data_IF_484792953786
#
_entry.id   IF_484792953786
#
_cell.length_a   1.000
_cell.length_b   1.000
_cell.length_c   1.000
_cell.angle_alpha   90.00
_cell.angle_beta   90.00
_cell.angle_gamma   90.00
#
_symmetry.space_group_name_H-M   'P 1'
#
loop_
_entity.id
_entity.type
_entity.pdbx_description
1 polymer ?
#
# COMPACT_ATOMS: atom_id res chain seq x y z
N UNK A 1 -14.20 3.05 32.96
CA UNK A 1 -13.46 3.98 32.50
C UNK A 1 -12.70 3.24 30.74
N UNK A 2 -13.55 4.10 30.09
CA UNK A 2 -13.30 3.36 28.43
C UNK A 2 -11.37 3.44 28.14
N UNK A 3 -11.20 2.13 28.15
CA UNK A 3 -9.55 1.28 27.72
C UNK A 3 -9.12 1.27 26.31
N UNK A 4 -9.97 1.14 25.72
CA UNK A 4 -9.76 0.80 24.22
C UNK A 4 -10.86 1.51 23.11
N UNK A 5 -11.12 1.58 22.30
CA UNK A 5 -12.04 1.93 21.23
C UNK A 5 -11.85 1.47 20.52
N UNK A 6 -12.90 0.40 19.74
CA UNK A 6 -12.70 -0.29 17.98
C UNK A 6 -13.39 0.45 17.24
N UNK A 7 -13.23 0.24 15.78
CA UNK A 7 -13.81 0.43 14.74
C UNK A 7 -13.90 -0.39 14.00
N UNK A 8 -15.05 -0.95 13.83
CA UNK A 8 -15.24 -1.80 13.20
C UNK A 8 -16.17 -2.04 11.73
N UNK A 9 -16.93 -2.83 10.59
CA UNK A 9 -17.53 -2.86 9.82
C UNK A 9 -18.89 -2.79 10.44
N UNK A 10 -19.96 -2.01 10.24
CA UNK A 10 -20.94 -2.37 10.51
C UNK A 10 -21.75 -3.28 10.43
N UNK A 11 -22.92 -4.26 11.66
CA UNK A 11 -23.14 -5.78 12.12
C UNK A 11 -21.67 -6.25 12.43
N UNK A 12 -20.98 -6.35 12.86
CA UNK A 12 -19.63 -6.85 13.01
C UNK A 12 -19.26 -7.02 14.79
N UNK A 13 -20.31 -5.37 15.62
CA UNK A 13 -20.28 -5.39 16.66
C UNK A 13 -19.85 -5.83 17.66
N UNK A 14 -21.09 -7.42 17.33
CA UNK A 14 -21.45 -8.31 18.67
C UNK A 14 -19.92 -9.73 18.56
N UNK A 15 -19.79 -9.90 17.21
CA UNK A 15 -18.69 -10.61 16.54
C UNK A 15 -17.46 -10.69 17.01
N UNK A 16 -16.97 -9.06 17.03
CA UNK A 16 -15.48 -8.80 17.68
C UNK A 16 -15.95 -8.49 19.28
N UNK A 17 -17.26 -8.11 19.76
CA UNK A 17 -17.06 -8.13 21.20
C UNK A 17 -16.56 -9.48 21.94
N UNK A 18 -17.32 -10.52 21.34
CA UNK A 18 -17.58 -11.96 21.46
C UNK A 18 -15.71 -12.70 21.61
N UNK A 19 -14.91 -12.41 20.47
CA UNK A 19 -13.44 -12.60 20.35
C UNK A 19 -12.94 -11.55 21.04
N UNK A 20 -13.22 -10.57 21.29
CA UNK A 20 -12.58 -9.51 22.58
C UNK A 20 -12.46 -10.61 24.00
N UNK A 21 -13.86 -10.68 24.22
CA UNK A 21 -14.07 -11.78 25.66
C UNK A 21 -13.08 -13.19 25.50
N UNK A 22 -12.93 -13.93 24.68
CA UNK A 22 -12.07 -14.59 24.49
C UNK A 22 -10.69 -14.43 24.87
N UNK A 23 -10.11 -13.67 24.37
CA UNK A 23 -8.85 -12.88 25.08
C UNK A 23 -8.92 -12.61 26.25
N UNK A 24 -9.57 -11.28 26.40
CA UNK A 24 -9.51 -10.57 27.77
C UNK A 24 -11.04 -10.87 28.59
N UNK A 25 -11.23 -11.99 29.36
CA UNK A 25 -12.49 -12.67 29.98
C UNK A 25 -13.09 -11.99 31.07
N UNK A 26 -12.19 -11.09 31.75
CA UNK A 26 -12.61 -10.06 32.50
C UNK A 26 -12.69 -8.89 31.91
N UNK A 27 -12.39 -8.16 30.53
CA UNK A 27 -13.22 -7.22 30.14
C UNK A 27 -14.44 -6.83 29.94
N UNK A 28 -14.89 -5.65 30.07
CA UNK A 28 -16.29 -5.25 30.41
C UNK A 28 -16.32 -4.62 28.31
N UNK A 29 -17.10 -5.16 27.53
CA UNK A 29 -17.10 -4.91 25.94
C UNK A 29 -18.35 -4.60 26.04
N UNK A 30 -18.49 -3.16 25.44
CA UNK A 30 -19.84 -2.41 25.05
C UNK A 30 -20.03 -2.23 23.45
N UNK A 31 -20.75 -3.22 22.37
CA UNK A 31 -20.77 -3.20 21.32
C UNK A 31 -21.76 -2.01 21.08
N UNK A 32 -21.69 -1.08 19.90
CA UNK A 32 -22.66 -0.25 19.67
C UNK A 32 -22.98 0.69 21.18
N UNK A 33 -21.74 1.10 21.39
CA UNK A 33 -21.60 2.54 22.55
C UNK A 33 -23.18 3.60 21.87
N UNK A 34 -23.44 4.06 22.70
CA UNK A 34 -24.86 5.07 22.38
C UNK A 34 -25.35 4.87 21.30
N UNK A 35 -25.41 3.79 20.91
CA UNK A 35 -26.39 3.30 19.61
C UNK A 35 -25.31 3.76 18.33
N UNK A 36 -23.88 3.64 18.84
CA UNK A 36 -23.24 3.99 17.73
C UNK A 36 -22.57 2.81 16.75
N UNK A 37 -23.15 2.68 15.33
CA UNK A 37 -22.68 1.22 14.81
C UNK A 37 -21.52 1.23 14.50
N UNK A 38 -20.58 0.55 14.14
CA UNK A 38 -19.29 0.38 14.09
C UNK A 38 -18.08 0.53 14.61
N UNK A 39 -18.74 0.75 16.01
CA UNK A 39 -17.76 0.54 17.45
C UNK A 39 -18.12 0.09 18.55
N UNK A 40 -16.83 -0.35 19.43
CA UNK A 40 -16.97 -1.54 20.31
C UNK A 40 -16.15 -0.41 21.07
N UNK A 41 -16.74 -0.39 22.64
CA UNK A 41 -16.45 0.39 23.35
C UNK A 41 -15.62 -1.17 24.88
N UNK A 42 -14.30 -0.75 25.29
CA UNK A 42 -13.81 -2.00 25.87
C UNK A 42 -12.98 -1.22 27.60
N UNK A 43 -13.55 -1.44 28.39
CA UNK A 43 -13.23 -1.31 29.72
C UNK A 43 -12.32 -2.40 30.46
N UNK A 44 -11.63 -2.14 31.35
CA UNK A 44 -10.85 -3.02 32.29
C UNK A 44 -9.78 -3.79 32.06
N UNK A 45 -9.27 -2.94 31.02
CA UNK A 45 -7.94 -3.91 30.61
C UNK A 45 -6.68 -2.52 30.24
N UNK A 46 -5.55 -2.99 30.24
CA UNK A 46 -4.33 -1.77 29.52
C UNK A 46 -4.56 -1.82 28.53
N UNK A 47 -4.53 -0.28 28.04
CA UNK A 47 -4.83 0.29 26.64
C UNK A 47 -3.60 -0.29 26.02
N UNK A 48 -2.56 -0.25 26.32
CA UNK A 48 -1.26 -0.68 25.52
C UNK A 48 -1.26 -1.84 25.31
N UNK A 49 -1.47 -2.85 26.12
CA UNK A 49 -1.18 -4.21 26.21
C UNK A 49 -2.45 -4.76 25.23
N UNK A 50 -3.38 -4.19 25.65
CA UNK A 50 -4.94 -4.40 24.93
C UNK A 50 -4.62 -4.17 23.36
N UNK A 51 -4.02 -3.31 22.72
CA UNK A 51 -3.90 -2.30 21.65
C UNK A 51 -3.22 -3.73 21.15
N UNK A 52 -1.90 -4.09 21.66
CA UNK A 52 -1.39 -5.18 20.58
C UNK A 52 -1.65 -6.20 20.61
N UNK A 53 -2.68 -6.92 21.29
CA UNK A 53 -2.80 -8.50 21.17
C UNK A 53 -4.46 -8.70 20.45
N UNK A 54 -4.94 -7.72 20.46
CA UNK A 54 -6.09 -7.41 20.08
C UNK A 54 -5.85 -6.88 18.32
N UNK A 55 -5.27 -5.79 17.76
CA UNK A 55 -4.48 -5.64 16.73
C UNK A 55 -4.62 -7.09 15.88
N UNK A 56 -2.96 -8.19 16.62
CA UNK A 56 -2.21 -9.13 16.03
C UNK A 56 -3.00 -10.19 15.93
N UNK A 57 -4.59 -10.63 16.99
CA UNK A 57 -5.69 -11.42 17.16
C UNK A 57 -6.96 -11.33 16.44
N UNK A 58 -7.33 -10.13 16.28
CA UNK A 58 -9.07 -10.33 15.41
C UNK A 58 -8.37 -9.08 14.35
N UNK A 59 -8.78 -10.04 13.23
CA UNK A 59 -8.85 -9.70 12.01
C UNK A 59 -9.70 -8.56 11.59
N UNK A 60 -11.30 -8.69 12.12
CA UNK A 60 -12.11 -8.52 11.44
C UNK A 60 -12.17 -6.36 12.00
N UNK A 61 -11.13 -5.82 13.05
CA UNK A 61 -11.29 -4.99 13.15
C UNK A 61 -10.54 -3.81 11.97
N UNK A 62 -11.01 -2.41 12.23
CA UNK A 62 -10.27 -1.56 11.29
C UNK A 62 -9.48 -0.90 11.52
N UNK A 63 -10.11 -0.49 13.15
CA UNK A 63 -8.74 0.81 13.76
C UNK A 63 -9.02 0.65 15.13
N UNK A 64 -7.85 0.28 16.10
CA UNK A 64 -7.60 -0.02 17.15
C UNK A 64 -6.88 1.19 17.98
N UNK A 65 -8.17 1.65 18.96
CA UNK A 65 -7.36 2.67 19.30
C UNK A 65 -7.33 2.90 21.19
N UNK A 66 -6.15 2.61 21.43
CA UNK A 66 -5.72 2.50 23.15
C UNK A 66 -5.97 4.07 23.69
N UNK A 67 -7.17 4.36 24.62
CA UNK A 67 -7.66 5.44 25.00
C UNK A 67 -6.42 5.96 26.20
N UNK A 68 -6.01 6.74 26.04
CA UNK A 68 -4.73 7.29 27.33
C UNK A 68 -5.30 8.24 28.09
N UNK A 69 -6.44 9.08 27.15
CA UNK A 69 -6.68 10.01 28.34
C UNK A 69 -8.27 10.37 27.99
N UNK A 70 -9.47 11.10 28.88
CA UNK A 70 -10.19 11.86 28.54
C UNK A 70 -10.89 12.67 29.61
N UNK A 71 -11.36 13.54 28.09
CA UNK A 71 -12.33 14.89 28.90
C UNK A 71 -13.65 14.65 28.50
N UNK A 72 -13.91 15.84 29.05
CA UNK A 72 -15.68 16.66 28.57
C UNK A 72 -15.20 17.13 26.77
N UNK A 73 -16.21 17.13 26.20
CA UNK A 73 -15.95 17.75 24.68
C UNK A 73 -16.02 19.12 24.39
N UNK A 74 -15.18 19.91 25.26
CA UNK A 74 -14.81 21.64 24.93
C UNK A 74 -13.28 21.34 24.69
N UNK A 75 -13.24 22.11 23.64
CA UNK A 75 -11.95 22.24 22.96
C UNK A 75 -10.31 22.64 24.07
N UNK A 76 -10.95 23.20 24.96
CA UNK A 76 -9.76 23.33 25.95
C UNK A 76 -9.39 22.46 27.40
N UNK A 77 -10.21 21.60 27.27
CA UNK A 77 -10.70 20.46 28.05
C UNK A 77 -9.87 19.32 27.26
N UNK A 78 -10.30 18.90 25.83
CA UNK A 78 -9.19 17.77 24.81
C UNK A 78 -7.92 18.63 25.00
N UNK A 79 -7.58 20.06 24.96
CA UNK A 79 -6.36 20.01 24.37
C UNK A 79 -5.03 20.02 25.69
N UNK A 80 -5.81 19.99 26.31
CA UNK A 80 -5.05 20.17 27.89
C UNK A 80 -4.69 18.68 28.09
N UNK A 81 -5.52 17.78 28.00
CA UNK A 81 -5.85 16.03 28.12
C UNK A 81 -4.51 15.45 27.12
N UNK A 82 -4.88 16.38 25.65
CA UNK A 82 -3.71 15.77 24.66
C UNK A 82 -2.70 15.89 25.00
N UNK A 83 -2.29 17.13 25.65
CA UNK A 83 -0.60 17.80 25.89
C UNK A 83 -0.24 16.71 27.02
N UNK A 84 -1.27 16.24 27.53
CA UNK A 84 -0.12 15.81 29.16
C UNK A 84 -0.27 14.01 28.18
N UNK A 85 -1.40 13.57 27.03
CA UNK A 85 -0.82 12.56 26.80
C UNK A 85 0.44 12.26 25.84
N UNK A 86 0.31 13.44 25.21
CA UNK A 86 1.40 13.59 24.30
C UNK A 86 2.87 13.82 25.27
N UNK A 87 2.74 14.34 26.05
CA UNK A 87 4.23 14.78 26.90
C UNK A 87 4.62 13.09 27.17
N UNK A 88 3.82 12.07 27.61
CA UNK A 88 3.94 10.38 27.98
C UNK A 88 4.43 9.83 26.73
N UNK A 89 3.56 10.25 25.33
CA UNK A 89 3.74 8.89 24.40
C UNK A 89 4.40 9.60 23.37
N UNK A 90 4.93 10.97 22.89
CA UNK A 90 5.57 11.33 21.55
C UNK A 90 7.42 11.83 22.43
N UNK A 91 7.72 11.22 21.66
CA UNK A 91 9.30 11.65 21.91
C UNK A 91 9.77 12.88 21.38
N UNK A 92 10.93 13.39 21.61
CA UNK A 92 11.53 14.31 21.51
C UNK A 92 11.93 14.33 19.86
N UNK A 93 11.80 15.13 18.80
CA UNK A 93 12.36 14.97 17.37
C UNK A 93 10.39 13.94 16.53
N UNK A 94 10.00 13.08 17.13
CA UNK A 94 8.78 12.48 16.77
C UNK A 94 7.91 13.38 15.96
N UNK A 95 7.55 13.56 14.55
CA UNK A 95 6.73 14.01 13.94
C UNK A 95 5.52 13.82 14.42
N UNK A 96 3.91 14.68 14.34
CA UNK A 96 2.77 14.67 14.61
C UNK A 96 1.92 14.88 13.97
N UNK A 97 0.64 14.18 14.03
CA UNK A 97 -0.78 14.86 12.88
C UNK A 97 -1.52 14.83 14.50
N UNK A 98 -2.61 15.69 14.50
CA UNK A 98 -3.79 15.28 15.68
C UNK A 98 -5.28 14.71 14.44
N UNK A 99 -6.09 13.81 14.47
CA UNK A 99 -6.46 13.98 14.12
C UNK A 99 -8.38 13.39 14.86
N UNK A 100 -9.30 14.35 14.42
CA UNK A 100 -10.36 14.29 14.95
C UNK A 100 -11.61 13.50 14.43
N UNK A 101 -12.65 12.72 15.24
CA UNK A 101 -13.68 12.38 14.55
C UNK A 101 -14.82 12.80 15.43
N UNK A 102 -15.84 13.62 15.29
CA UNK A 102 -16.96 14.07 15.80
C UNK A 102 -17.87 13.50 15.97
N UNK A 103 -18.71 12.26 16.96
CA UNK A 103 -20.30 12.51 16.91
C UNK A 103 -21.03 13.25 17.71
N UNK A 104 -22.23 13.17 17.21
CA UNK A 104 -23.04 14.73 18.03
C UNK A 104 -22.92 15.98 17.46
N UNK A 105 -23.47 16.56 18.38
CA UNK A 105 -23.78 17.70 18.28
C UNK A 105 -22.99 19.04 18.76
N UNK A 106 -22.12 19.75 18.30
CA UNK A 106 -21.36 20.85 18.94
C UNK A 106 -21.20 21.84 18.41
N UNK A 107 -20.67 23.03 19.45
CA UNK A 107 -20.59 24.35 18.50
C UNK A 107 -18.89 24.82 18.02
N UNK A 108 -18.42 23.37 18.04
CA UNK A 108 -17.10 23.67 17.31
C UNK A 108 -16.65 22.39 16.30
N UNK A 109 -15.89 22.44 15.24
CA UNK A 109 -15.73 21.16 13.92
C UNK A 109 -14.43 20.78 14.50
N UNK A 110 -14.04 19.78 13.62
CA UNK A 110 -13.25 18.70 13.98
C UNK A 110 -12.01 19.28 13.41
N UNK A 111 -12.09 20.03 12.69
CA UNK A 111 -11.12 20.91 12.23
C UNK A 111 -10.37 21.96 13.62
N UNK A 112 -11.52 22.46 14.03
CA UNK A 112 -10.86 23.56 15.39
C UNK A 112 -10.20 22.82 16.39
N UNK A 113 -10.36 21.47 16.88
CA UNK A 113 -10.07 20.70 17.75
C UNK A 113 -8.26 20.52 17.20
N UNK A 114 -8.35 19.86 15.84
CA UNK A 114 -7.22 19.50 15.61
C UNK A 114 -6.11 21.04 15.34
N UNK A 115 -6.57 22.01 15.23
CA UNK A 115 -5.47 23.13 14.99
C UNK A 115 -5.32 23.45 16.57
N UNK A 116 -6.25 23.46 17.43
CA UNK A 116 -5.97 23.87 18.70
C UNK A 116 -4.84 22.88 19.28
N UNK A 117 -5.37 21.26 19.11
CA UNK A 117 -4.72 20.59 19.68
C UNK A 117 -2.99 20.47 19.38
N UNK A 118 -2.81 20.51 17.80
CA UNK A 118 -1.85 20.71 17.20
C UNK A 118 -1.04 22.08 17.59
N UNK A 119 -1.51 23.45 17.54
CA UNK A 119 -0.57 24.42 18.07
C UNK A 119 -0.08 24.06 19.58
N UNK A 120 -1.07 23.80 20.24
CA UNK A 120 -0.42 23.83 21.59
C UNK A 120 0.78 22.51 22.28
N UNK A 121 0.77 21.41 21.01
CA UNK A 121 1.81 20.84 21.01
C UNK A 121 2.98 21.01 20.33
N UNK A 122 2.55 21.73 19.27
CA UNK A 122 3.74 22.37 18.99
C UNK A 122 4.47 23.47 19.57
N UNK A 123 3.64 24.07 20.40
CA UNK A 123 4.38 25.11 21.13
C UNK A 123 4.99 24.58 22.56
N UNK A 124 4.51 23.92 22.76
CA UNK A 124 4.97 23.18 24.61
C UNK A 124 5.93 22.19 23.80
N UNK A 125 6.17 21.18 23.33
CA UNK A 125 7.06 20.16 23.00
C UNK A 125 7.94 20.25 22.30
N UNK A 126 7.60 21.28 20.92
CA UNK A 126 8.84 21.60 19.91
C UNK A 126 8.69 20.18 18.90
N UNK A 127 7.89 19.37 18.72
CA UNK A 127 7.70 18.32 18.04
C UNK A 127 7.09 18.77 16.33
N UNK A 128 8.16 18.58 15.68
CA UNK A 128 7.57 18.52 14.30
C UNK A 128 5.93 18.47 13.75
N UNK A 129 5.38 18.91 13.16
CA UNK A 129 3.83 18.71 12.49
C UNK A 129 4.12 17.96 11.54
N UNK A 130 3.40 17.56 10.95
CA UNK A 130 3.33 16.41 9.66
C UNK A 130 2.15 16.15 9.68
N UNK A 131 1.40 16.02 8.90
CA UNK A 131 -0.05 16.04 8.13
C UNK A 131 0.08 14.97 7.38
N UNK A 132 1.02 14.40 6.37
CA UNK A 132 0.70 13.51 5.41
C UNK A 132 1.14 12.43 5.95
N UNK A 133 3.02 12.49 6.61
CA UNK A 133 3.03 10.73 6.90
C UNK A 133 3.62 11.07 8.37
N UNK A 134 2.92 11.64 9.68
CA UNK A 134 3.57 11.48 10.83
C UNK A 134 3.91 10.33 11.60
N UNK A 135 4.80 10.32 12.17
CA UNK A 135 5.83 8.84 13.22
C UNK A 135 4.19 8.64 13.92
N UNK A 136 3.75 9.75 14.75
CA UNK A 136 2.85 9.48 15.50
C UNK A 136 1.37 9.97 14.81
N UNK A 137 0.19 9.46 15.34
CA UNK A 137 -1.24 10.23 15.36
C UNK A 137 -1.82 10.78 16.36
N UNK A 138 -2.41 11.16 17.21
CA UNK A 138 -3.08 11.67 17.91
C UNK A 138 -4.57 11.42 17.59
N UNK A 139 -5.12 10.92 18.24
CA UNK A 139 -6.80 10.65 17.66
C UNK A 139 -7.37 11.11 18.76
N UNK A 140 -7.93 12.44 18.26
CA UNK A 140 -9.24 12.60 19.03
C UNK A 140 -10.75 12.14 18.86
N UNK A 141 -11.64 10.72 19.70
CA UNK A 141 -12.54 10.62 19.36
C UNK A 141 -13.59 11.41 20.11
N UNK A 142 -14.77 12.16 19.71
CA UNK A 142 -15.47 12.69 20.15
C UNK A 142 -17.17 11.70 20.37
N UNK A 143 -17.61 11.66 21.49
CA UNK A 143 -19.29 10.86 21.43
C UNK A 143 -20.30 11.49 22.36
N UNK A 144 -20.58 12.52 21.77
CA UNK A 144 -21.74 13.68 22.39
C UNK A 144 -20.83 14.49 23.27
N UNK A 145 -21.00 14.52 24.78
CA UNK A 145 -20.40 15.04 25.82
C UNK A 145 -18.87 14.69 26.05
N UNK A 146 -18.61 13.60 25.68
CA UNK A 146 -16.98 12.82 26.30
C UNK A 146 -16.48 12.98 24.95
N UNK A 147 -15.01 13.34 25.03
CA UNK A 147 -13.52 13.59 24.25
C UNK A 147 -12.85 12.38 25.16
N UNK A 148 -12.03 11.02 24.00
CA UNK A 148 -11.22 10.14 24.12
C UNK A 148 -9.98 10.60 23.66
N UNK A 149 -8.85 10.17 24.23
CA UNK A 149 -7.37 10.75 23.35
C UNK A 149 -6.52 9.63 23.02
N UNK A 150 -6.15 8.88 22.08
CA UNK A 150 -5.18 7.97 21.67
C UNK A 150 -4.05 8.77 21.06
N UNK A 151 -3.36 7.97 21.39
CA UNK A 151 -1.89 8.56 20.47
C UNK A 151 -1.34 7.23 20.27
N UNK A 152 -0.61 6.75 18.82
CA UNK A 152 -0.72 5.28 17.92
C UNK A 152 0.34 6.20 17.04
N UNK A 153 1.86 4.84 16.33
CA UNK A 153 2.31 5.07 15.66
C UNK A 153 1.65 5.06 14.06
N UNK A 154 1.68 6.04 13.08
CA UNK A 154 1.02 5.64 12.43
C UNK A 154 0.63 4.09 11.23
N UNK A 155 1.48 3.64 11.33
CA UNK A 155 1.40 2.64 11.13
C UNK A 155 1.00 0.99 12.00
N UNK A 156 0.21 1.74 12.96
CA UNK A 156 -1.09 0.97 13.49
C UNK A 156 -2.12 0.79 13.32
N UNK A 157 -2.71 1.10 11.97
CA UNK A 157 -3.87 0.88 11.00
C UNK A 157 -3.77 0.09 10.88
N UNK A 158 -3.79 -1.00 10.96
CA UNK A 158 -4.27 -2.00 10.41
C UNK A 158 -4.52 -1.72 8.49
N UNK A 159 -3.21 -2.21 8.01
CA UNK A 159 -2.96 -1.86 6.74
C UNK A 159 -3.79 -2.86 6.03
N UNK A 160 -4.66 -1.82 5.15
CA UNK A 160 -5.71 -2.85 3.84
C UNK A 160 -5.02 -3.67 3.29
N UNK A 161 -5.15 -4.82 3.06
CA UNK A 161 -4.73 -6.32 2.33
C UNK A 161 -3.45 -5.68 1.54
N UNK A 162 -3.13 -4.52 1.17
CA UNK A 162 -2.22 -4.08 -0.09
C UNK A 162 -0.76 -4.59 0.37
N UNK A 163 -0.34 -5.24 1.51
CA UNK A 163 1.07 -5.76 1.53
C UNK A 163 1.22 -6.96 0.75
N UNK A 164 -0.21 -7.71 0.74
CA UNK A 164 0.44 -8.99 -0.53
C UNK A 164 0.31 -8.97 -1.46
N UNK A 165 -0.08 -7.49 -2.00
CA UNK A 165 -0.06 -7.37 -3.67
C UNK A 165 1.40 -7.14 -3.57
N UNK A 166 2.06 -5.98 -2.88
CA UNK A 166 3.31 -5.69 -3.04
C UNK A 166 4.39 -6.95 -2.75
N UNK A 167 4.03 -7.69 -2.07
CA UNK A 167 5.02 -8.83 -1.70
C UNK A 167 5.00 -9.44 -3.40
N UNK A 168 3.98 -9.91 -3.87
CA UNK A 168 3.66 -10.53 -5.30
C UNK A 168 4.38 -9.38 -6.44
N UNK A 169 4.17 -8.47 -6.25
CA UNK A 169 5.03 -7.24 -7.41
C UNK A 169 6.41 -7.22 -7.11
N UNK A 170 6.93 -7.37 -5.79
CA UNK A 170 8.36 -7.45 -5.42
C UNK A 170 9.23 -8.96 -6.49
N UNK A 171 8.40 -9.94 -6.40
CA UNK A 171 8.84 -10.86 -7.15
C UNK A 171 8.50 -11.18 -8.85
N UNK A 172 8.08 -9.51 -9.31
CA UNK A 172 8.19 -9.67 -10.39
C UNK A 172 9.17 -8.70 -11.33
N UNK A 173 9.83 -9.73 -12.21
CA UNK A 173 10.93 -8.55 -12.94
C UNK A 173 10.51 -8.17 -14.29
N UNK A 174 10.23 -7.29 -14.50
CA UNK A 174 9.84 -6.18 -15.82
C UNK A 174 10.83 -6.12 -16.95
N UNK A 175 10.89 -7.12 -18.07
CA UNK A 175 11.80 -6.81 -18.86
C UNK A 175 11.34 -6.04 -19.87
N UNK A 176 12.11 -4.51 -20.16
CA UNK A 176 11.51 -3.95 -21.65
C UNK A 176 12.81 -4.07 -22.11
N UNK A 177 12.40 -3.84 -23.68
CA UNK A 177 13.35 -3.79 -24.60
C UNK A 177 13.62 -1.79 -25.00
N UNK A 178 14.69 -1.26 -25.37
CA UNK A 178 14.70 -0.04 -25.05
C UNK A 178 14.10 0.63 -26.40
N UNK A 179 13.57 1.93 -25.95
CA UNK A 179 12.56 2.46 -27.32
C UNK A 179 13.78 3.76 -28.06
N UNK A 180 14.58 3.16 -28.68
CA UNK A 180 15.19 3.71 -29.42
C UNK A 180 14.71 3.98 -31.21
N UNK A 181 14.45 5.02 -31.90
CA UNK A 181 14.33 5.68 -32.87
C UNK A 181 14.50 6.55 -33.35
N UNK A 182 16.05 7.00 -33.15
CA UNK A 182 16.34 7.90 -34.01
C UNK A 182 15.54 9.80 -33.09
N UNK A 183 14.71 9.42 -32.24
CA UNK A 183 13.98 11.05 -31.53
C UNK A 183 14.51 10.85 -30.38
N UNK A 184 15.46 11.03 -30.08
CA UNK A 184 16.30 11.21 -28.16
C UNK A 184 15.15 11.86 -27.22
N UNK A 185 13.97 12.90 -27.81
CA UNK A 185 13.32 13.50 -27.13
C UNK A 185 12.06 12.46 -26.37
N UNK A 186 11.81 11.74 -27.67
CA UNK A 186 10.36 10.79 -27.67
C UNK A 186 11.44 9.22 -27.00
N UNK A 187 12.00 9.24 -26.74
CA UNK A 187 12.86 8.38 -25.86
C UNK A 187 12.82 8.53 -25.09
N UNK A 188 13.58 9.50 -24.57
CA UNK A 188 13.60 10.42 -23.18
C UNK A 188 11.76 10.32 -22.55
N UNK A 189 11.49 10.77 -23.17
CA UNK A 189 9.29 10.86 -22.53
C UNK A 189 9.48 9.46 -22.60
N UNK A 190 9.16 8.47 -23.35
CA UNK A 190 9.03 6.88 -22.62
C UNK A 190 9.98 6.67 -22.14
N UNK A 191 10.84 6.42 -21.65
CA UNK A 191 12.11 5.79 -20.96
C UNK A 191 11.17 6.54 -19.26
N UNK A 192 10.95 8.00 -19.30
CA UNK A 192 10.40 8.68 -17.97
C UNK A 192 8.81 7.60 -17.82
N UNK A 193 8.12 7.57 -18.58
CA UNK A 193 6.67 6.29 -18.78
C UNK A 193 7.24 5.74 -18.06
N UNK A 194 7.95 4.74 -18.50
CA UNK A 194 8.12 3.57 -18.25
C UNK A 194 9.05 3.47 -16.94
N UNK A 195 10.07 3.87 -16.24
CA UNK A 195 10.04 4.57 -14.74
C UNK A 195 9.89 5.03 -13.90
N UNK A 196 8.61 5.63 -14.45
CA UNK A 196 7.30 6.08 -13.28
C UNK A 196 6.23 4.68 -13.14
N UNK A 197 6.10 4.07 -14.69
CA UNK A 197 5.05 2.95 -14.42
C UNK A 197 5.70 1.98 -13.11
N UNK A 198 7.13 1.47 -13.66
CA UNK A 198 7.46 0.92 -12.78
C UNK A 198 8.23 0.88 -11.40
N UNK A 199 8.20 2.17 -10.90
CA UNK A 199 8.16 2.38 -9.80
C UNK A 199 6.82 3.07 -8.96
N UNK A 200 5.84 3.11 -9.53
CA UNK A 200 4.62 3.05 -9.15
C UNK A 200 4.08 1.64 -8.62
N UNK A 201 4.50 0.38 -8.95
CA UNK A 201 4.08 -0.86 -9.14
C UNK A 201 5.12 -1.45 -8.15
N UNK A 202 6.37 -0.58 -7.49
CA UNK A 202 7.45 -1.08 -6.33
C UNK A 202 7.75 -2.58 -7.15
N UNK A 203 7.83 -2.84 -8.50
CA UNK A 203 8.46 -4.42 -9.21
C UNK A 203 9.56 -4.93 -8.07
N UNK A 204 9.82 -6.10 -8.50
CA UNK A 204 11.48 -6.53 -8.41
C UNK A 204 12.57 -6.06 -8.67
N UNK A 205 12.08 -5.61 -9.83
CA UNK A 205 13.17 -4.77 -10.92
C UNK A 205 12.50 -4.85 -12.41
N UNK A 206 13.53 -3.36 -12.81
CA UNK A 206 12.98 -3.42 -14.21
C UNK A 206 14.24 -3.53 -15.14
N UNK A 207 14.16 -4.43 -15.51
CA UNK A 207 15.25 -4.80 -16.64
C UNK A 207 15.02 -4.01 -18.58
N UNK A 208 16.37 -3.64 -18.51
CA UNK A 208 15.82 -3.26 -20.07
C UNK A 208 17.14 -3.96 -20.71
N UNK A 209 16.31 -4.65 -21.79
CA UNK A 209 17.38 -5.71 -22.37
C UNK A 209 17.17 -5.08 -23.87
N UNK A 210 18.61 -5.91 -24.25
CA UNK A 210 19.27 -5.23 -25.56
C UNK A 210 19.19 -6.37 -26.31
N UNK A 211 18.57 -6.26 -27.44
CA UNK A 211 18.36 -7.32 -28.34
C UNK A 211 19.52 -7.46 -29.52
N UNK A 212 19.98 -6.12 -29.74
CA UNK A 212 21.05 -5.53 -31.05
C UNK A 212 21.83 -4.68 -30.78
N UNK A 213 22.93 -4.05 -31.08
CA UNK A 213 23.43 -3.22 -30.97
C UNK A 213 22.94 -1.71 -30.82
N UNK A 214 22.98 -0.80 -29.90
CA UNK A 214 22.75 0.51 -29.97
C UNK A 214 23.52 1.51 -29.97
N UNK A 215 23.56 2.35 -30.82
CA UNK A 215 24.35 3.70 -30.67
C UNK A 215 24.01 4.57 -29.02
N UNK A 216 25.06 4.76 -28.27
CA UNK A 216 25.22 5.28 -27.08
C UNK A 216 23.85 6.90 -27.14
N UNK A 217 24.29 7.63 -28.49
CA UNK A 217 23.54 8.39 -28.52
C UNK A 217 21.86 8.58 -28.67
N UNK A 218 21.70 7.26 -29.20
CA UNK A 218 20.37 6.94 -28.81
C UNK A 218 19.75 6.01 -27.72
N UNK A 219 21.01 5.93 -26.71
CA UNK A 219 19.73 4.92 -26.09
C UNK A 219 20.22 5.96 -24.32
N UNK A 220 21.27 6.61 -24.30
CA UNK A 220 21.29 7.20 -23.35
C UNK A 220 20.39 8.40 -22.83
N UNK A 221 19.56 8.56 -23.98
CA UNK A 221 18.11 9.95 -23.43
C UNK A 221 17.51 9.11 -22.77
N UNK A 222 16.78 7.55 -23.46
CA UNK A 222 16.15 6.66 -22.91
C UNK A 222 16.54 6.08 -21.45
N UNK A 223 17.71 6.09 -21.29
CA UNK A 223 17.66 5.04 -19.63
C UNK A 223 18.06 6.48 -19.11
N UNK A 224 17.90 8.02 -19.31
CA UNK A 224 18.12 9.18 -18.30
C UNK A 224 16.73 9.39 -18.09
N UNK A 225 15.76 9.36 -19.29
CA UNK A 225 14.16 9.49 -18.57
C UNK A 225 13.94 8.65 -17.39
N UNK A 226 14.05 6.85 -17.82
CA UNK A 226 13.86 5.79 -17.17
C UNK A 226 14.40 6.20 -15.57
N UNK A 227 15.40 6.89 -15.67
CA UNK A 227 16.34 6.72 -14.29
C UNK A 227 15.51 8.27 -13.40
N UNK A 228 15.13 9.10 -14.10
CA UNK A 228 14.26 10.24 -13.87
C UNK A 228 12.76 10.06 -13.30
N UNK A 229 12.10 9.34 -13.88
CA UNK A 229 11.14 8.63 -13.97
C UNK A 229 10.48 8.29 -12.90
N UNK A 230 11.66 7.15 -12.31
CA UNK A 230 11.76 5.97 -11.33
C UNK A 230 11.94 7.20 -10.10
N UNK A 231 13.10 7.71 -10.46
CA UNK A 231 13.13 8.63 -9.11
C UNK A 231 12.06 9.69 -9.30
N UNK A 232 11.61 10.47 -9.68
CA UNK A 232 10.23 11.54 -9.61
C UNK A 232 9.49 10.52 -9.03
N UNK A 233 9.17 9.84 -9.32
CA UNK A 233 7.42 8.66 -8.40
C UNK A 233 7.81 7.98 -7.78
N UNK A 234 9.37 7.39 -7.67
CA UNK A 234 9.60 7.05 -6.03
C UNK A 234 9.34 8.49 -4.64
N UNK A 235 10.17 9.68 -5.40
CA UNK A 235 10.11 10.73 -4.17
C UNK A 235 8.32 11.57 -3.84
N UNK A 236 7.40 11.24 -4.83
CA UNK A 236 6.09 11.52 -4.53
C UNK A 236 5.71 10.29 -3.85
N UNK A 237 6.31 9.31 -3.66
CA UNK A 237 5.50 7.99 -3.12
C UNK A 237 6.02 8.37 -1.40
N UNK A 238 7.34 8.49 -1.05
CA UNK A 238 8.16 9.01 -0.23
C UNK A 238 6.81 9.49 0.80
N UNK A 239 6.47 10.70 0.42
CA UNK A 239 6.16 11.83 0.77
C UNK A 239 4.50 11.49 1.21
N UNK A 240 4.15 10.50 0.60
CA UNK A 240 2.52 9.95 0.31
C UNK A 240 1.83 8.78 1.04
N UNK A 241 3.02 7.78 1.29
CA UNK A 241 2.73 6.33 1.71
C UNK A 241 3.41 6.25 3.55
N UNK A 242 2.34 6.26 3.95
CA UNK A 242 2.84 6.12 5.61
C UNK A 242 3.98 4.90 5.83
N UNK A 243 3.85 4.20 4.57
CA UNK A 243 5.31 2.68 4.84
C UNK A 243 6.78 3.51 3.97
N UNK A 244 7.43 2.45 4.27
CA UNK A 244 8.65 2.28 3.73
C UNK A 244 8.24 2.32 2.04
N UNK A 245 8.58 3.08 0.88
CA UNK A 245 8.89 2.85 -0.33
C UNK A 245 10.39 2.24 -0.56
N UNK A 246 9.89 1.02 -1.36
CA UNK A 246 11.44 0.40 -1.91
C UNK A 246 11.67 0.80 -3.30
N UNK A 247 12.87 1.86 -3.57
CA UNK A 247 12.81 2.32 -4.90
C UNK A 247 13.48 0.84 -5.45
N UNK A 248 12.98 0.86 -6.90
CA UNK A 248 12.96 -0.58 -8.16
C UNK A 248 14.35 -0.29 -8.56
N UNK A 249 15.05 -1.41 -8.52
CA UNK A 249 16.32 -1.80 -9.00
C UNK A 249 16.02 -1.47 -10.52
N UNK A 250 16.82 -0.85 -11.54
CA UNK A 250 16.82 -0.99 -13.03
C UNK A 250 18.65 -1.63 -13.04
N UNK A 251 18.22 -2.66 -13.88
CA UNK A 251 19.61 -3.18 -14.76
C UNK A 251 19.96 -2.99 -16.19
N UNK A 252 20.35 -3.50 -16.72
CA UNK A 252 21.06 -3.56 -18.59
C UNK A 252 21.65 -5.09 -18.39
N UNK A 253 20.70 -6.17 -19.44
CA UNK A 253 21.56 -6.73 -19.83
C UNK A 253 21.71 -7.10 -21.54
N UNK A 254 22.27 -7.65 -21.92
CA UNK A 254 21.44 -8.53 -23.18
C UNK A 254 20.88 -9.24 -23.30
N UNK A 255 20.08 -9.03 -24.23
CA UNK A 255 18.01 -10.44 -23.99
C UNK A 255 18.85 -11.76 -24.02
N UNK A 256 19.67 -12.30 -24.55
CA UNK A 256 19.95 -13.85 -24.65
C UNK A 256 20.68 -14.40 -23.68
N UNK A 257 21.51 -13.05 -22.59
CA UNK A 257 22.16 -13.64 -21.90
C UNK A 257 21.10 -13.65 -21.13
N UNK A 258 20.07 -12.83 -20.63
CA UNK A 258 19.00 -12.39 -19.65
C UNK A 258 18.66 -13.79 -19.50
N UNK A 259 17.84 -14.39 -21.03
CA UNK A 259 16.67 -16.04 -21.06
C UNK A 259 18.08 -16.91 -20.44
N UNK A 260 19.51 -16.94 -21.08
CA UNK A 260 20.17 -17.84 -20.57
C UNK A 260 20.59 -18.26 -19.16
N UNK A 261 20.43 -16.70 -18.63
CA UNK A 261 21.51 -16.33 -16.87
C UNK A 261 19.92 -17.10 -16.04
N UNK A 262 18.68 -16.99 -16.54
CA UNK A 262 17.29 -17.27 -15.92
C UNK A 262 16.54 -18.74 -16.58
N UNK A 263 17.37 -19.34 -17.06
CA UNK A 263 17.09 -20.53 -17.55
C UNK A 263 15.82 -21.47 -16.01
N UNK A 264 14.97 -21.62 -16.72
CA UNK A 264 14.23 -22.47 -15.72
C UNK A 264 13.78 -21.75 -14.68
N UNK A 265 13.21 -20.24 -14.83
CA UNK A 265 12.28 -19.57 -14.15
C UNK A 265 11.07 -19.35 -15.14
N UNK A 266 9.87 -19.08 -14.23
CA UNK A 266 8.50 -18.25 -15.44
C UNK A 266 8.81 -17.10 -16.12
N UNK A 267 8.53 -17.38 -17.43
CA UNK A 267 8.45 -16.40 -18.64
C UNK A 267 7.06 -15.87 -18.92
N UNK A 268 6.48 -14.96 -18.38
CA UNK A 268 5.18 -14.44 -19.17
C UNK A 268 5.24 -13.44 -20.27
N UNK A 269 5.09 -13.74 -21.87
CA UNK A 269 5.19 -12.88 -22.70
C UNK A 269 3.34 -11.83 -22.96
N UNK A 270 3.69 -10.76 -22.64
CA UNK A 270 2.46 -9.76 -23.55
C UNK A 270 2.68 -9.62 -25.28
N UNK A 271 1.57 -10.00 -25.50
CA UNK A 271 2.11 -10.25 -27.17
C UNK A 271 0.31 -9.81 -27.71
N UNK A 272 0.38 -8.64 -29.13
CA UNK A 272 -1.29 -9.16 -29.71
C UNK A 272 -1.67 -10.72 -29.83
N UNK A 273 -0.21 -11.30 -30.48
CA UNK A 273 -0.16 -13.14 -30.90
C UNK A 273 -0.52 -13.88 -29.43
N UNK A 274 -0.45 -13.17 -28.48
CA UNK A 274 -0.89 -14.25 -27.71
C UNK A 274 -2.46 -14.56 -27.24
N UNK A 275 -2.63 -15.44 -25.84
CA UNK A 275 -3.76 -15.84 -26.28
C UNK A 275 -4.36 -15.30 -24.61
N UNK A 276 -5.51 -15.02 -25.53
CA UNK A 276 -6.93 -14.35 -24.05
C UNK A 276 -6.67 -15.07 -22.60
N UNK A 277 -6.56 -13.73 -22.01
CA UNK A 277 -6.32 -14.74 -20.21
C UNK A 277 -8.00 -14.81 -20.13
N UNK A 278 -8.11 -16.68 -19.95
CA UNK A 278 -9.32 -17.78 -19.49
C UNK A 278 -9.14 -17.17 -17.50
N UNK A 279 -10.44 -18.10 -17.67
CA UNK A 279 -9.86 -18.71 -16.10
C UNK A 279 -8.92 -19.32 -15.75
N UNK A 280 -9.23 -20.28 -16.46
CA UNK A 280 -8.03 -21.49 -16.65
C UNK A 280 -6.29 -21.24 -16.16
N UNK A 281 -5.94 -20.39 -17.58
CA UNK A 281 -4.72 -19.57 -17.37
C UNK A 281 -4.53 -18.93 -16.42
N UNK A 282 -5.74 -17.62 -16.15
CA UNK A 282 -5.41 -16.48 -14.98
C UNK A 282 -5.22 -17.55 -13.19
N UNK A 283 -5.83 -18.58 -13.31
CA UNK A 283 -5.60 -19.38 -12.26
C UNK A 283 -4.28 -20.30 -11.82
N UNK A 284 -3.46 -20.78 -13.15
CA UNK A 284 -2.19 -21.10 -13.33
C UNK A 284 -1.41 -20.29 -13.27
N UNK A 285 -1.67 -18.99 -13.29
CA UNK A 285 -1.01 -17.55 -13.25
C UNK A 285 -0.76 -17.13 -11.89
N UNK A 286 -2.07 -17.34 -11.02
CA UNK A 286 -2.33 -17.16 -9.89
C UNK A 286 -1.41 -17.59 -8.82
N UNK A 287 -1.23 -19.29 -9.24
CA UNK A 287 -0.45 -20.68 -8.54
C UNK A 287 0.73 -20.03 -8.54
N UNK A 288 1.62 -19.80 -9.72
CA UNK A 288 2.67 -19.28 -10.23
C UNK A 288 3.13 -18.10 -9.44
N UNK A 289 2.51 -16.84 -9.39
CA UNK A 289 2.53 -15.72 -8.34
C UNK A 289 3.00 -15.57 -6.98
N UNK A 290 2.31 -17.22 -6.89
CA UNK A 290 2.14 -17.35 -4.86
C UNK A 290 3.40 -18.35 -4.79
N UNK A 291 4.00 -19.01 -5.61
CA UNK A 291 4.79 -20.42 -5.15
C UNK A 291 6.26 -20.13 -5.78
N UNK A 292 6.38 -19.23 -7.20
CA UNK A 292 7.94 -18.73 -7.82
C UNK A 292 8.34 -17.33 -6.73
N UNK A 293 9.65 -17.80 -6.85
CA UNK A 293 10.41 -16.91 -5.85
C UNK A 293 10.82 -15.40 -6.71
N UNK A 294 10.72 -15.62 -8.40
CA UNK A 294 10.87 -14.58 -9.66
C UNK A 294 9.86 -15.17 -10.50
N UNK A 295 9.23 -14.53 -11.28
CA UNK A 295 8.53 -14.20 -12.40
C UNK A 295 8.74 -12.98 -13.85
N UNK A 296 9.38 -13.23 -14.55
CA UNK A 296 10.01 -12.83 -15.66
C UNK A 296 8.74 -12.28 -16.63
N UNK A 297 8.66 -10.97 -16.77
CA UNK A 297 7.31 -10.33 -17.43
C UNK A 297 8.20 -9.61 -18.61
N UNK A 298 7.68 -10.51 -19.65
CA UNK A 298 8.32 -9.10 -20.71
C UNK A 298 7.31 -8.14 -21.53
N UNK A 299 7.62 -7.01 -21.44
CA UNK A 299 6.73 -5.40 -21.64
C UNK A 299 6.77 -5.73 -23.08
N UNK A 300 5.97 -5.34 -23.98
CA UNK A 300 6.07 -5.24 -25.31
C UNK A 300 6.85 -3.90 -25.80
N UNK A 301 7.55 -4.04 -26.85
CA UNK A 301 8.49 -2.69 -27.66
C UNK A 301 7.41 -2.74 -28.54
N UNK A 302 7.66 -1.07 -29.36
CA UNK A 302 7.26 -1.32 -30.76
C UNK A 302 7.79 -2.18 -31.88
N UNK A 303 8.96 -2.36 -31.60
CA UNK A 303 9.43 -3.22 -32.97
C UNK A 303 9.19 -4.91 -32.06
N UNK A 304 8.12 -5.65 -31.68
CA UNK A 304 7.95 -6.83 -30.92
C UNK A 304 8.71 -7.10 -29.96
N UNK A 305 8.69 -8.10 -29.69
CA UNK A 305 9.52 -9.37 -28.53
C UNK A 305 10.19 -10.46 -29.69
N UNK A 306 11.30 -10.67 -29.87
CA UNK A 306 11.43 -11.77 -30.50
C UNK A 306 10.73 -13.50 -30.49
N UNK A 307 10.72 -13.35 -31.53
CA UNK A 307 9.94 -14.92 -32.05
C UNK A 307 10.47 -16.45 -31.36
N UNK A 308 11.52 -16.03 -31.10
CA UNK A 308 12.42 -17.19 -30.02
C UNK A 308 11.67 -17.03 -28.74
N UNK A 309 11.99 -15.76 -27.91
CA UNK A 309 11.42 -15.91 -26.67
C UNK A 309 9.57 -15.65 -26.52
N UNK A 310 9.31 -15.56 -27.78
CA UNK A 310 8.08 -15.66 -27.52
C UNK A 310 7.19 -17.54 -27.69
N UNK A 311 8.50 -18.42 -28.25
CA UNK A 311 8.21 -19.68 -28.55
C UNK A 311 8.50 -20.52 -27.31
N UNK A 312 9.53 -19.65 -26.61
CA UNK A 312 10.23 -19.80 -25.16
C UNK A 312 9.66 -19.95 -24.27
N UNK A 313 8.98 -18.59 -23.53
CA UNK A 313 7.69 -18.31 -22.57
C UNK A 313 6.89 -19.29 -22.47
N UNK A 314 6.83 -19.74 -21.08
CA UNK A 314 5.79 -20.21 -20.26
C UNK A 314 3.81 -19.98 -21.12
N UNK A 315 3.84 -18.66 -20.57
CA UNK A 315 2.50 -17.56 -21.28
C UNK A 315 3.02 -16.69 -22.02
N UNK A 316 2.22 -16.73 -23.51
CA UNK A 316 2.16 -15.91 -23.99
C UNK A 316 0.46 -14.93 -24.21
N UNK A 317 0.12 -14.37 -23.56
CA UNK A 317 -0.94 -13.33 -23.06
C UNK A 317 -1.20 -12.58 -23.87
N UNK A 318 -2.03 -12.16 -24.50
CA UNK A 318 -2.83 -10.90 -24.61
C UNK A 318 -3.84 -10.42 -24.27
N UNK A 319 -3.94 -9.36 -23.49
CA UNK A 319 -4.20 -8.67 -22.83
C UNK A 319 -5.77 -7.45 -22.95
N UNK A 320 -5.79 -7.73 -24.36
CA UNK A 320 -6.83 -6.39 -24.79
C UNK A 320 -6.83 -7.04 -26.39
N UNK A 321 -8.11 -8.24 -26.56
CA UNK A 321 -7.89 -8.48 -27.82
C UNK A 321 -8.58 -7.54 -28.95
N UNK A 322 -7.82 -7.67 -30.58
CA UNK A 322 -8.46 -6.04 -30.98
C UNK A 322 -7.54 -4.89 -30.63
N UNK A 323 -6.90 -4.82 -30.02
CA UNK A 323 -6.55 -2.91 -29.54
C UNK A 323 -4.86 -3.21 -29.09
N UNK A 324 -3.87 -2.62 -29.88
CA UNK A 324 -2.68 -2.65 -29.63
C UNK A 324 -2.44 -1.44 -28.36
N UNK A 325 -1.64 -1.89 -27.16
CA UNK A 325 -1.39 -0.88 -26.29
C UNK A 325 -0.28 0.02 -26.51
N UNK A 326 0.22 1.15 -26.38
CA UNK A 326 1.13 2.41 -26.72
C UNK A 326 2.14 1.42 -25.54
N UNK A 327 3.23 1.33 -25.59
CA UNK A 327 4.67 0.43 -25.08
C UNK A 327 4.09 1.23 -23.54
N UNK A 328 4.25 2.19 -23.24
CA UNK A 328 4.63 2.56 -21.84
C UNK A 328 3.03 2.40 -21.01
N UNK A 329 1.78 1.54 -21.74
CA UNK A 329 0.65 1.33 -20.63
C UNK A 329 0.61 -0.30 -20.65
N UNK A 330 1.57 -1.09 -21.60
CA UNK A 330 2.05 -2.17 -20.89
C UNK A 330 1.83 -3.41 -19.48
N UNK A 331 3.13 -2.20 -19.25
CA UNK A 331 3.03 -2.58 -17.45
C UNK A 331 2.67 -2.11 -16.90
N UNK A 332 1.41 -1.33 -16.80
CA UNK A 332 0.37 -1.31 -15.83
C UNK A 332 -0.67 -2.27 -16.47
N UNK A 333 -0.87 -2.82 -17.49
CA UNK A 333 -2.52 -3.23 -17.89
C UNK A 333 -1.65 -5.00 -17.39
N UNK A 334 -0.49 -5.30 -18.25
CA UNK A 334 0.04 -6.48 -17.44
C UNK A 334 0.31 -7.00 -16.34
N UNK A 335 0.51 -6.15 -15.24
CA UNK A 335 0.67 -5.72 -14.24
C UNK A 335 -0.74 -6.22 -12.80
N UNK A 336 -1.54 -5.00 -13.57
CA UNK A 336 -2.88 -5.06 -12.73
C UNK A 336 -3.76 -6.77 -13.49
N UNK A 337 -3.44 -6.82 -14.09
CA UNK A 337 -4.01 -8.39 -14.98
C UNK A 337 -3.66 -9.44 -14.01
N UNK A 338 -2.16 -9.30 -13.95
CA UNK A 338 -1.35 -10.08 -13.13
C UNK A 338 -1.92 -10.64 -11.75
N UNK A 339 -2.00 -9.54 -11.58
CA UNK A 339 -2.77 -9.28 -9.56
C UNK A 339 -4.10 -9.65 -9.78
N UNK A 340 -4.94 -9.53 -10.85
CA UNK A 340 -6.42 -9.78 -10.87
C UNK A 340 -6.25 -11.50 -10.39
N UNK A 341 -5.37 -12.47 -11.26
CA UNK A 341 -5.20 -13.84 -11.70
C UNK A 341 -4.79 -13.92 -10.07
N UNK A 342 -3.93 -13.90 -9.47
CA UNK A 342 -2.99 -13.83 -8.18
C UNK A 342 -4.73 -13.84 -6.92
N UNK A 343 -5.38 -12.87 -6.92
CA UNK A 343 -6.78 -12.65 -5.97
C UNK A 343 -7.67 -13.70 -6.44
N UNK A 344 -7.97 -13.83 -7.98
CA UNK A 344 -9.00 -14.80 -8.41
C UNK A 344 -8.88 -16.36 -7.70
N UNK A 345 -7.62 -16.58 -7.90
CA UNK A 345 -7.07 -18.02 -7.57
C UNK A 345 -7.74 -18.61 -6.26
N UNK A 346 -7.45 -17.30 -5.00
CA UNK A 346 -7.80 -17.53 -4.01
C UNK A 346 -9.62 -17.79 -3.71
N UNK A 347 -10.04 -17.18 -4.29
CA UNK A 347 -11.71 -17.15 -4.50
C UNK A 347 -12.26 -18.89 -5.00
N UNK A 348 -11.67 -19.06 -5.79
CA UNK A 348 -11.74 -20.58 -5.90
C UNK A 348 -11.45 -21.56 -5.51
N UNK A 349 -10.94 -21.41 -4.41
CA UNK A 349 -10.02 -22.64 -3.21
C UNK A 349 -11.04 -22.69 -2.60
N UNK A 350 -11.66 -21.58 -1.51
CA UNK A 350 -12.36 -21.31 -0.91
C UNK A 350 -13.59 -21.75 -1.38
N UNK A 351 -14.47 -22.14 -2.54
CA UNK A 351 -15.46 -22.87 -3.21
C UNK A 351 -15.63 -24.50 -3.06
N UNK A 352 -13.87 -24.18 -2.85
CA UNK A 352 -14.12 -26.18 -3.03
C UNK A 352 -13.50 -26.42 -1.80
N UNK A 353 -13.66 -25.94 -0.51
CA UNK A 353 -13.45 -26.67 0.97
C UNK A 353 -14.76 -26.06 1.48
#
# INVERSE_FOLDING_TARGET
MVSIILKVRRGFEKIVATRVLDIFPHAKVTPRPLGRDGIVFIDGIDPDVGFKEILRKIPEIEKVLPVHGQSIAKIDAITEVALNVARKYLYTGESFAVRTTRRGSHDFTSIDVNVAVGAKIKEELNNPVNLEAPDKVIWVEIFDKNAYISITPEQAIKKPKGDETLKVLSKISVIQLPFVNGDPEGAYRMGVRIGRAAQAFEIGELVIALHKVVDINDFEPFLKGVLEGRASRYEVQKKSYARKVRLVPIRIYELFQLARSRYGEVFIVTSARGRMLNEETCTEIGDLLAQEKRINVFAGAREGIPTGLIRWAKYVINLCPGVTFATEHTIPAVLSALILCYYNRKKGKKERT
#
